data_IF_708255237838
#
_entry.id   IF_708255237838
#
_cell.length_a   1.000
_cell.length_b   1.000
_cell.length_c   1.000
_cell.angle_alpha   90.00
_cell.angle_beta   90.00
_cell.angle_gamma   90.00
#
_symmetry.space_group_name_H-M   'P 1'
#
loop_
_entity.id
_entity.type
_entity.pdbx_description
1 polymer ?
#
# COMPACT_ATOMS: atom_id res chain seq x y z
N UNK A 1 -5.02 14.77 -14.16
CA UNK A 1 -4.26 13.59 -13.25
C UNK A 1 -3.66 12.80 -14.71
N UNK A 2 -3.18 12.46 -14.75
CA UNK A 2 -3.08 11.75 -16.06
C UNK A 2 -2.33 10.03 -16.08
N UNK A 3 -3.13 9.24 -17.04
CA UNK A 3 -2.33 7.75 -17.09
C UNK A 3 -1.32 7.24 -17.69
N UNK A 4 -0.59 6.71 -16.98
CA UNK A 4 1.17 6.35 -17.44
C UNK A 4 1.42 4.75 -17.37
N UNK A 5 1.84 4.31 -18.28
CA UNK A 5 2.69 2.96 -18.55
C UNK A 5 3.43 2.94 -17.12
N UNK A 6 3.42 1.96 -16.30
CA UNK A 6 4.31 1.47 -15.12
C UNK A 6 5.32 0.26 -16.28
N UNK A 7 4.54 -0.75 -16.31
CA UNK A 7 5.47 -1.66 -16.63
C UNK A 7 4.41 -3.40 -17.07
N UNK A 8 5.26 -4.03 -17.80
CA UNK A 8 4.38 -5.14 -17.73
C UNK A 8 4.09 -6.41 -16.49
N UNK A 9 2.93 -6.77 -16.89
CA UNK A 9 1.95 -7.01 -15.37
C UNK A 9 2.96 -8.24 -14.83
N UNK A 10 3.70 -9.23 -16.08
CA UNK A 10 4.65 -10.14 -15.26
C UNK A 10 5.66 -9.20 -14.41
N UNK A 11 5.95 -8.10 -15.00
CA UNK A 11 6.83 -7.42 -13.84
C UNK A 11 7.19 -7.10 -12.63
N UNK A 12 5.61 -7.54 -12.24
CA UNK A 12 4.75 -7.00 -11.08
C UNK A 12 3.91 -8.30 -10.58
N UNK A 13 4.48 -9.44 -10.12
CA UNK A 13 3.91 -10.44 -9.35
C UNK A 13 3.61 -10.48 -8.36
N UNK A 14 2.51 -11.31 -7.91
CA UNK A 14 1.61 -11.19 -6.50
C UNK A 14 2.69 -11.56 -5.20
N UNK A 15 2.72 -9.76 -4.03
CA UNK A 15 3.76 -9.83 -3.32
C UNK A 15 5.11 -9.18 -3.67
N UNK A 16 4.84 -7.97 -4.61
CA UNK A 16 5.80 -7.35 -5.24
C UNK A 16 5.33 -5.77 -5.37
N UNK A 17 6.02 -4.82 -5.21
CA UNK A 17 5.96 -3.44 -5.32
C UNK A 17 6.57 -2.92 -6.46
N UNK A 18 6.34 -1.37 -7.38
CA UNK A 18 7.34 -0.59 -7.87
C UNK A 18 6.84 0.71 -7.26
N UNK A 19 7.94 1.62 -7.20
CA UNK A 19 8.20 2.89 -7.14
C UNK A 19 7.75 3.59 -8.28
N UNK A 20 6.94 4.69 -8.68
CA UNK A 20 6.50 5.35 -9.69
C UNK A 20 7.37 6.91 -9.41
N UNK A 21 7.70 7.51 -10.41
CA UNK A 21 8.10 8.78 -9.87
C UNK A 21 6.72 9.61 -10.83
N UNK A 22 5.77 9.68 -10.05
CA UNK A 22 4.63 10.49 -10.12
C UNK A 22 4.04 11.27 -8.70
N UNK A 23 3.34 12.85 -9.43
CA UNK A 23 3.45 13.40 -8.36
C UNK A 23 4.47 14.12 -7.20
N UNK A 24 4.20 14.35 -6.33
CA UNK A 24 5.34 15.29 -5.75
C UNK A 24 6.22 14.08 -5.09
N UNK A 25 5.81 13.27 -4.40
CA UNK A 25 6.62 11.83 -3.38
C UNK A 25 7.21 10.31 -3.69
N UNK A 26 6.03 10.69 -5.24
CA UNK A 26 6.44 9.27 -5.48
C UNK A 26 4.71 8.71 -5.28
N UNK A 27 5.05 7.45 -6.27
CA UNK A 27 3.79 6.63 -5.85
C UNK A 27 4.01 5.58 -5.91
N UNK A 28 3.62 4.02 -4.92
CA UNK A 28 4.26 3.14 -4.70
C UNK A 28 3.17 1.96 -5.41
N UNK A 29 2.90 1.38 -6.41
CA UNK A 29 2.62 0.70 -6.89
C UNK A 29 2.29 -0.97 -6.57
N UNK A 30 1.05 -1.41 -5.82
CA UNK A 30 1.40 -3.26 -5.64
C UNK A 30 0.67 -4.15 -6.02
N UNK A 31 1.43 -4.92 -5.70
CA UNK A 31 0.10 -6.30 -6.07
C UNK A 31 0.10 -7.34 -5.21
N UNK A 32 -1.32 -6.89 -4.85
CA UNK A 32 -1.78 -7.96 -3.51
C UNK A 32 -2.55 -8.98 -3.63
N UNK A 33 -2.21 -10.36 -4.25
CA UNK A 33 -2.90 -11.52 -4.40
C UNK A 33 -3.56 -11.16 -5.36
N UNK A 34 -2.74 -10.58 -6.60
CA UNK A 34 -3.13 -10.50 -7.82
C UNK A 34 -4.11 -9.14 -8.49
N UNK A 35 -4.36 -8.58 -7.29
CA UNK A 35 -4.93 -7.46 -7.28
C UNK A 35 -4.15 -5.83 -7.10
N UNK A 36 -3.83 -5.10 -7.86
CA UNK A 36 -2.92 -3.75 -8.30
C UNK A 36 -4.19 -2.48 -7.22
N UNK A 37 -2.69 -2.07 -6.68
CA UNK A 37 -3.00 -0.77 -5.58
C UNK A 37 -2.00 0.10 -5.59
N UNK A 38 -2.55 1.43 -5.52
CA UNK A 38 -1.46 2.48 -5.69
C UNK A 38 -1.91 3.58 -4.70
N UNK A 39 -0.64 3.52 -3.94
CA UNK A 39 -0.56 4.65 -2.60
C UNK A 39 0.57 6.11 -2.45
N UNK A 40 0.47 6.82 -2.23
CA UNK A 40 1.40 7.69 -2.23
C UNK A 40 2.79 7.81 -1.22
N UNK A 41 3.98 7.87 -1.89
CA UNK A 41 5.03 7.41 -0.92
C UNK A 41 5.34 8.16 -0.18
N UNK A 42 4.08 8.68 0.94
CA UNK A 42 4.15 9.40 1.97
C UNK A 42 3.40 9.12 3.32
N UNK A 43 4.17 9.59 4.25
CA UNK A 43 3.50 9.07 5.69
C UNK A 43 2.42 9.92 5.74
N UNK A 44 1.28 10.31 6.49
CA UNK A 44 0.75 11.47 7.03
C UNK A 44 1.39 11.90 8.54
N UNK A 45 2.24 11.33 8.83
CA UNK A 45 2.97 11.44 10.12
C UNK A 45 3.55 12.77 10.23
N UNK A 46 4.79 12.06 9.70
CA UNK A 46 5.61 13.26 9.11
C UNK A 46 6.80 13.42 7.78
N UNK A 47 5.77 12.82 6.99
CA UNK A 47 6.30 12.71 5.71
C UNK A 47 7.37 11.91 5.08
N UNK A 48 7.13 10.79 6.14
CA UNK A 48 8.73 9.45 5.63
C UNK A 48 8.35 8.68 4.33
N UNK A 49 9.10 7.98 3.87
CA UNK A 49 9.00 7.45 2.09
C UNK A 49 8.36 6.08 2.49
N UNK A 50 6.66 6.36 2.98
CA UNK A 50 6.32 5.19 3.02
C UNK A 50 6.22 4.22 2.17
N UNK A 51 6.24 4.22 1.10
CA UNK A 51 6.66 2.86 -0.09
C UNK A 51 7.87 2.13 0.60
N UNK A 52 8.94 2.89 0.85
CA UNK A 52 10.36 1.94 1.59
C UNK A 52 10.31 1.46 2.87
N UNK A 53 9.20 1.00 3.43
CA UNK A 53 8.60 0.51 4.92
C UNK A 53 8.36 -1.08 3.95
N UNK A 54 8.38 -1.48 5.10
CA UNK A 54 8.22 -3.17 5.16
C UNK A 54 6.52 -3.76 5.38
N UNK A 55 6.47 -4.53 4.25
CA UNK A 55 4.88 -5.00 3.96
C UNK A 55 5.11 -6.20 4.92
N UNK A 56 3.35 -6.26 5.72
CA UNK A 56 3.45 -7.53 6.25
C UNK A 56 1.73 -7.24 6.58
N UNK A 57 1.47 -7.90 7.96
CA UNK A 57 0.04 -7.87 8.57
C UNK A 57 0.13 -7.14 9.58
N UNK A 58 -1.07 -6.84 10.20
CA UNK A 58 -1.12 -6.29 11.57
C UNK A 58 -1.75 -7.14 12.69
N UNK A 59 -1.72 -7.04 14.03
CA UNK A 59 -2.58 -7.45 14.93
C UNK A 59 -3.69 -7.09 15.25
N UNK A 60 -4.48 -7.85 15.69
CA UNK A 60 -6.38 -7.12 16.23
C UNK A 60 -6.08 -8.11 17.52
N UNK A 61 -7.37 -7.66 18.37
CA UNK A 61 -7.72 -8.69 19.36
C UNK A 61 -8.74 -9.55 19.24
N UNK A 62 -8.75 -11.16 19.25
CA UNK A 62 -9.46 -12.06 18.52
C UNK A 62 -10.65 -11.95 19.89
N UNK A 63 -12.21 -11.36 19.26
CA UNK A 63 -12.91 -11.00 20.14
C UNK A 63 -13.68 -12.85 20.99
N UNK A 64 -13.47 -14.13 20.16
CA UNK A 64 -13.46 -14.94 20.41
C UNK A 64 -12.81 -15.43 21.45
N UNK A 65 -11.80 -14.87 22.39
CA UNK A 65 -10.46 -15.60 23.12
C UNK A 65 -9.58 -13.61 23.34
N UNK A 66 -10.85 -13.37 24.77
CA UNK A 66 -10.27 -12.08 25.60
C UNK A 66 -8.79 -12.19 26.04
N UNK A 67 -8.41 -11.15 25.63
CA UNK A 67 -6.56 -10.94 26.15
C UNK A 67 -5.77 -11.61 24.69
N UNK A 68 -6.39 -12.09 23.90
CA UNK A 68 -5.34 -12.34 22.60
C UNK A 68 -5.56 -11.82 21.54
N UNK A 69 -4.21 -11.53 20.62
CA UNK A 69 -4.21 -11.13 19.27
C UNK A 69 -4.18 -12.40 18.60
N UNK A 70 -4.74 -11.67 16.91
CA UNK A 70 -4.40 -12.61 16.29
C UNK A 70 -3.82 -11.86 14.80
N UNK A 71 -2.70 -12.21 14.60
CA UNK A 71 -2.68 -11.94 12.98
C UNK A 71 -3.09 -11.30 11.90
N UNK A 72 -3.62 -10.73 11.06
CA UNK A 72 -4.50 -10.04 10.22
C UNK A 72 -3.96 -9.79 8.98
N UNK A 73 -4.25 -9.44 7.86
CA UNK A 73 -4.17 -8.90 6.90
C UNK A 73 -2.41 -8.68 6.67
N UNK A 74 -2.25 -9.90 6.42
CA UNK A 74 -0.89 -10.27 5.48
C UNK A 74 -0.90 -9.92 4.31
N UNK A 75 -0.02 -9.10 4.15
CA UNK A 75 0.59 -8.62 2.74
C UNK A 75 -0.26 -7.44 2.07
N UNK A 76 -0.99 -6.69 3.65
CA UNK A 76 -1.63 -6.04 2.85
C UNK A 76 -1.20 -4.37 4.01
N UNK A 77 -0.28 -4.74 4.59
CA UNK A 77 -0.05 -3.58 5.45
C UNK A 77 1.47 -3.13 5.48
N UNK A 78 1.45 -1.66 5.53
CA UNK A 78 2.83 -1.31 5.13
C UNK A 78 3.33 -0.63 6.19
N UNK A 79 4.26 -0.27 6.88
CA UNK A 79 5.16 0.23 8.08
C UNK A 79 5.72 1.13 7.35
N UNK A 80 5.25 2.53 7.72
CA UNK A 80 6.17 3.89 7.49
C UNK A 80 7.81 3.39 8.45
N UNK A 81 9.10 3.77 7.91
CA UNK A 81 9.95 3.43 8.17
C UNK A 81 10.45 4.38 9.41
N UNK A 82 10.18 5.52 9.33
CA UNK A 82 10.32 6.82 10.16
C UNK A 82 9.57 6.28 11.80
N UNK A 83 8.19 5.97 11.98
CA UNK A 83 7.61 5.81 12.82
C UNK A 83 6.77 4.73 13.18
N UNK A 84 6.94 3.34 12.42
CA UNK A 84 5.88 2.08 12.67
C UNK A 84 4.77 2.63 12.68
N UNK A 85 4.23 3.62 11.96
CA UNK A 85 2.77 3.77 11.46
C UNK A 85 2.29 2.69 10.60
N UNK A 86 1.17 1.66 10.75
CA UNK A 86 0.74 1.05 9.71
C UNK A 86 -0.22 1.31 8.70
N UNK A 87 -0.27 1.13 8.03
CA UNK A 87 -1.16 1.97 6.73
C UNK A 87 -1.65 0.79 5.84
N UNK A 88 -3.21 0.14 5.90
CA UNK A 88 -3.62 -0.98 4.42
C UNK A 88 -3.31 -0.24 3.23
N UNK A 89 -2.56 -0.96 2.84
CA UNK A 89 -2.13 -0.54 1.18
C UNK A 89 -3.84 -0.22 0.06
N UNK A 90 -5.07 -1.64 0.49
CA UNK A 90 -5.94 -1.46 -0.17
C UNK A 90 -6.83 -0.17 0.27
N UNK A 91 -6.33 0.43 1.00
CA UNK A 91 -7.28 1.48 1.57
C UNK A 91 -7.02 3.13 1.82
N UNK A 92 -5.84 3.32 1.85
CA UNK A 92 -4.52 3.84 2.43
C UNK A 92 -4.65 4.49 3.90
N UNK A 93 -5.49 3.93 4.27
CA UNK A 93 -6.20 4.58 5.95
C UNK A 93 -4.84 3.68 6.74
N UNK A 94 -4.50 4.37 7.75
CA UNK A 94 -4.01 4.21 9.14
C UNK A 94 -4.95 3.23 10.06
N UNK A 95 -4.33 1.81 9.96
CA UNK A 95 -4.71 1.05 11.31
C UNK A 95 -5.03 1.35 12.44
N UNK A 96 -4.12 2.36 12.96
CA UNK A 96 -4.22 2.64 13.96
C UNK A 96 -5.98 3.75 14.27
N UNK A 97 -6.18 4.80 13.64
CA UNK A 97 -6.96 5.84 13.55
C UNK A 97 -7.06 5.64 11.98
N UNK A 98 -8.27 4.86 11.38
CA UNK A 98 -8.61 4.94 10.38
C UNK A 98 -9.16 6.33 9.50
N UNK A 99 -9.24 7.66 10.81
CA UNK A 99 -9.46 8.87 10.08
C UNK A 99 -8.41 9.10 9.15
N UNK A 100 -7.15 9.09 9.75
CA UNK A 100 -6.42 9.56 8.87
C UNK A 100 -5.49 8.19 7.61
N UNK A 101 -5.13 9.36 6.88
CA UNK A 101 -4.72 8.57 5.21
C UNK A 101 -4.09 9.20 4.67
N UNK A 102 -3.34 8.57 3.36
CA UNK A 102 -2.79 9.09 2.15
C UNK A 102 -3.28 8.43 1.23
N UNK A 103 -3.24 9.46 -0.05
CA UNK A 103 -3.94 9.21 -1.30
C UNK A 103 -3.83 7.77 -1.89
N UNK A 104 -4.81 7.22 -2.37
CA UNK A 104 -4.59 6.06 -3.30
C UNK A 104 -4.83 6.29 -4.60
N UNK A 105 -4.38 5.97 -5.44
CA UNK A 105 -4.96 5.94 -6.92
C UNK A 105 -5.19 4.96 -7.69
N UNK A 106 -5.67 5.06 -8.72
CA UNK A 106 -6.09 4.33 -9.56
C UNK A 106 -4.88 3.65 -10.79
N UNK A 107 -5.46 2.07 -10.13
CA UNK A 107 -4.21 1.05 -11.19
C UNK A 107 -5.32 0.18 -12.61
N UNK A 108 -4.97 -0.26 -13.40
CA UNK A 108 -5.39 -0.75 -14.39
C UNK A 108 -4.31 -1.87 -15.05
N UNK A 109 -4.93 -2.55 -14.95
CA UNK A 109 -4.20 -3.57 -16.34
C UNK A 109 -5.05 -3.64 -17.46
N UNK A 110 -4.53 -3.39 -18.51
CA UNK A 110 -4.88 -3.94 -20.20
C UNK A 110 -4.07 -3.90 -20.74
N UNK A 111 -4.38 -5.43 -21.38
CA UNK A 111 -3.36 -6.04 -22.32
C UNK A 111 -1.68 -6.40 -21.83
N UNK A 112 -1.95 -6.78 -21.02
CA UNK A 112 -0.94 -7.25 -20.33
C UNK A 112 0.08 -6.38 -19.74
N UNK A 113 -0.33 -5.15 -19.42
CA UNK A 113 -0.09 -3.91 -19.31
C UNK A 113 -0.70 -3.34 -17.73
N UNK A 114 0.45 -2.66 -16.94
CA UNK A 114 -0.09 -1.89 -15.95
C UNK A 114 0.26 -0.80 -16.10
N UNK A 115 -1.07 0.38 -15.99
CA UNK A 115 -0.81 1.31 -16.03
C UNK A 115 -1.41 1.94 -14.26
N UNK A 116 -0.91 3.20 -14.41
CA UNK A 116 -1.49 4.00 -13.12
C UNK A 116 -1.65 5.64 -13.49
N UNK A 117 -3.02 6.15 -12.86
CA UNK A 117 -3.49 7.27 -13.00
C UNK A 117 -3.33 8.03 -12.21
N UNK A 118 -2.05 8.92 -11.97
CA UNK A 118 -1.66 9.98 -11.06
C UNK A 118 -1.60 11.39 -11.37
#
# INVERSE_FOLDING_TARGET
>A
MRRRFVCAVEELPPGTMKLVDAGKFGVGVYNIDGVMYAIANYCAHEGGPLCAGFVGGTNEFAPELPGRLRHVREGRIVRCPWHQWEYDITTGRTVADPRKRVPTYQVDVADGEVYLTA
#
